data_IF_499417025431
#
_entry.id   IF_499417025431
#
_cell.length_a   1.000
_cell.length_b   1.000
_cell.length_c   1.000
_cell.angle_alpha   90.00
_cell.angle_beta   90.00
_cell.angle_gamma   90.00
#
_symmetry.space_group_name_H-M   'P 1'
#
loop_
_entity.id
_entity.type
_entity.pdbx_description
1 polymer ?
#
# COMPACT_ATOMS: atom_id res chain seq x y z
N UNK A 1 61.95 -3.21 4.55
CA UNK A 1 61.91 -2.42 5.70
C UNK A 1 60.27 -1.89 5.19
N UNK A 2 59.83 -0.84 4.13
CA UNK A 2 58.75 -0.10 3.41
C UNK A 2 57.96 -1.17 3.08
N UNK A 3 58.52 -2.49 2.44
CA UNK A 3 57.87 -3.64 1.73
C UNK A 3 56.95 -4.41 2.29
N UNK A 4 58.07 -4.97 3.57
CA UNK A 4 57.10 -5.89 4.50
C UNK A 4 56.49 -4.67 5.70
N UNK A 5 56.03 -3.32 5.49
CA UNK A 5 55.27 -2.87 5.96
C UNK A 5 54.12 -3.00 5.45
N UNK A 6 53.88 -2.70 4.27
CA UNK A 6 53.38 -2.69 3.13
C UNK A 6 52.13 -3.78 3.10
N UNK A 7 52.66 -5.14 3.16
CA UNK A 7 52.60 -6.48 3.72
C UNK A 7 51.56 -6.91 4.70
N UNK A 8 52.14 -6.33 5.53
CA UNK A 8 51.49 -6.64 6.74
C UNK A 8 50.51 -5.83 6.94
N UNK A 9 49.88 -4.32 5.92
CA UNK A 9 49.21 -3.99 6.36
C UNK A 9 48.10 -4.14 5.25
N UNK A 10 48.15 -4.78 4.40
CA UNK A 10 47.21 -5.47 3.43
C UNK A 10 47.25 -7.32 4.11
N UNK A 11 47.65 -7.63 4.58
CA UNK A 11 47.09 -8.78 5.41
C UNK A 11 46.49 -8.45 6.53
N UNK A 12 46.51 -7.68 7.06
CA UNK A 12 45.43 -7.03 8.30
C UNK A 12 44.08 -6.48 8.05
N UNK A 13 44.48 -6.21 6.41
CA UNK A 13 43.06 -5.86 5.77
C UNK A 13 42.15 -6.58 5.41
N UNK A 14 42.49 -7.78 4.91
CA UNK A 14 42.18 -8.78 5.02
C UNK A 14 41.46 -9.67 6.34
N UNK A 15 41.83 -9.16 7.29
CA UNK A 15 41.41 -10.01 8.80
C UNK A 15 40.58 -9.26 9.31
N UNK A 16 39.70 -8.17 8.53
CA UNK A 16 38.42 -7.43 8.72
C UNK A 16 37.22 -7.44 8.56
N UNK A 17 37.15 -8.81 7.53
CA UNK A 17 35.77 -9.21 6.70
C UNK A 17 35.05 -10.20 7.02
N UNK A 18 35.05 -10.66 8.51
CA UNK A 18 34.46 -11.26 8.87
C UNK A 18 33.92 -11.58 9.87
N UNK A 19 32.60 -10.22 10.12
CA UNK A 19 31.58 -10.19 11.08
C UNK A 19 30.48 -9.89 10.23
N UNK A 20 29.78 -10.37 9.41
CA UNK A 20 28.67 -9.90 8.72
C UNK A 20 27.56 -10.95 9.13
N UNK A 21 27.10 -11.26 10.17
CA UNK A 21 26.06 -12.33 10.86
C UNK A 21 25.27 -11.41 10.88
N UNK A 22 24.43 -11.13 9.87
CA UNK A 22 23.25 -10.67 9.16
C UNK A 22 22.33 -11.80 9.86
N UNK A 23 21.50 -11.24 11.56
CA UNK A 23 20.78 -11.89 12.10
C UNK A 23 19.33 -12.91 11.01
N UNK A 24 19.58 -13.74 10.80
CA UNK A 24 18.53 -14.65 9.82
C UNK A 24 17.40 -14.57 11.45
N UNK A 25 16.95 -13.30 11.85
CA UNK A 25 15.55 -13.86 12.57
C UNK A 25 14.72 -14.02 11.91
N UNK A 26 14.59 -15.71 11.78
CA UNK A 26 13.45 -15.89 11.24
C UNK A 26 12.20 -16.10 12.50
N UNK A 27 11.87 -14.98 12.16
CA UNK A 27 10.53 -15.00 12.95
C UNK A 27 9.82 -15.15 11.92
N UNK A 28 8.75 -16.33 12.19
CA UNK A 28 7.90 -16.93 11.11
C UNK A 28 6.91 -15.55 11.09
N UNK A 29 6.95 -14.71 10.12
CA UNK A 29 5.87 -13.84 9.28
C UNK A 29 4.65 -14.20 9.39
N UNK A 30 4.22 -13.80 10.46
CA UNK A 30 2.56 -14.36 9.97
C UNK A 30 2.04 -13.54 8.84
N UNK A 31 2.29 -14.08 7.81
CA UNK A 31 1.72 -13.75 5.99
C UNK A 31 0.48 -13.81 6.77
N UNK A 32 0.00 -12.27 6.48
CA UNK A 32 -1.07 -11.93 6.64
C UNK A 32 -2.11 -12.51 5.73
N UNK A 33 -3.21 -13.46 5.98
CA UNK A 33 -3.48 -14.43 4.17
C UNK A 33 -4.33 -13.29 4.08
N UNK A 34 -4.50 -11.90 4.35
CA UNK A 34 -5.35 -11.28 3.93
C UNK A 34 -4.39 -9.59 3.43
N UNK A 35 -4.53 -9.08 2.37
CA UNK A 35 -4.38 -7.76 2.26
C UNK A 35 -5.54 -7.17 2.31
N UNK A 36 -6.15 -5.85 2.46
CA UNK A 36 -7.21 -4.97 2.98
C UNK A 36 -6.98 -3.31 1.84
N UNK A 37 -7.80 -3.02 1.44
CA UNK A 37 -7.89 -1.79 1.57
C UNK A 37 -9.73 -0.93 1.94
N UNK A 38 -9.83 0.27 1.67
CA UNK A 38 -10.90 0.79 1.91
C UNK A 38 -11.28 1.88 0.64
N UNK A 39 -12.87 1.81 -0.04
CA UNK A 39 -13.23 2.74 -0.93
C UNK A 39 -13.91 3.83 -0.15
N UNK A 40 -13.52 5.11 0.00
CA UNK A 40 -13.78 6.32 0.33
C UNK A 40 -14.69 7.01 -0.75
N UNK A 41 -15.88 6.53 -0.29
CA UNK A 41 -17.04 7.42 -2.01
C UNK A 41 -17.48 8.58 -0.78
N UNK A 42 -16.69 10.01 -1.35
CA UNK A 42 -17.48 11.52 -1.47
C UNK A 42 -18.96 11.95 -2.24
N UNK A 43 -19.62 12.29 -1.52
CA UNK A 43 -20.96 12.41 -2.36
C UNK A 43 -20.43 13.83 -3.01
N UNK A 44 -20.59 13.80 -4.26
CA UNK A 44 -20.97 15.48 -4.99
C UNK A 44 -22.31 16.17 -4.66
N UNK A 45 -22.16 17.11 -4.21
CA UNK A 45 -23.27 18.00 -3.81
C UNK A 45 -23.89 18.47 -4.79
N UNK A 46 -25.36 17.93 -5.26
CA UNK A 46 -25.85 18.21 -6.38
C UNK A 46 -26.08 16.68 -7.44
N UNK A 47 -25.11 16.14 -7.15
CA UNK A 47 -25.15 14.12 -7.94
C UNK A 47 -25.06 13.22 -7.04
N UNK A 48 -25.64 11.88 -8.14
CA UNK A 48 -25.69 11.00 -8.15
C UNK A 48 -24.39 10.34 -8.30
N UNK A 49 -23.21 11.15 -8.72
CA UNK A 49 -21.94 11.08 -9.14
C UNK A 49 -21.16 10.39 -8.08
N UNK A 50 -20.11 9.90 -7.27
CA UNK A 50 -19.48 9.84 -6.33
C UNK A 50 -18.30 9.80 -6.76
N UNK A 51 -17.13 10.43 -6.08
CA UNK A 51 -15.41 10.46 -6.42
C UNK A 51 -14.71 9.36 -5.18
N UNK A 52 -14.73 8.09 -5.68
CA UNK A 52 -14.19 6.98 -4.62
C UNK A 52 -12.68 7.37 -4.86
N UNK A 53 -12.16 6.94 -3.51
CA UNK A 53 -10.81 7.04 -3.32
C UNK A 53 -10.33 5.53 -2.94
N UNK A 54 -9.26 4.91 -2.84
CA UNK A 54 -9.01 3.92 -2.48
C UNK A 54 -7.79 3.85 -1.45
N UNK A 55 -8.04 3.40 -0.29
CA UNK A 55 -6.91 3.58 0.67
C UNK A 55 -6.23 2.52 1.02
N UNK A 56 -4.77 1.88 0.72
CA UNK A 56 -4.05 0.49 0.36
C UNK A 56 -3.40 0.24 2.26
N UNK A 57 -3.24 1.47 2.96
CA UNK A 57 -2.93 1.43 4.20
C UNK A 57 -1.08 2.01 3.93
N UNK A 58 -0.71 2.52 2.71
CA UNK A 58 0.18 3.27 2.51
C UNK A 58 0.77 4.32 3.23
N UNK A 59 1.96 4.73 3.40
CA UNK A 59 1.91 6.00 4.68
C UNK A 59 1.81 7.29 3.65
N UNK A 60 1.22 8.31 4.03
CA UNK A 60 0.49 9.27 3.20
C UNK A 60 1.31 10.35 3.13
N UNK A 61 2.20 10.49 2.53
CA UNK A 61 2.59 12.10 2.08
C UNK A 61 1.40 12.86 1.73
N UNK A 62 1.72 13.82 2.65
CA UNK A 62 1.00 15.40 2.32
C UNK A 62 0.66 15.48 0.56
N UNK A 63 1.28 15.45 -0.03
CA UNK A 63 1.13 15.84 -1.24
C UNK A 63 0.77 14.14 -2.21
N UNK A 64 0.53 13.68 -1.60
CA UNK A 64 0.08 11.56 -2.91
C UNK A 64 -0.41 11.85 -3.23
N UNK A 65 -1.25 11.68 -4.82
CA UNK A 65 -2.53 11.56 -5.09
C UNK A 65 -2.57 9.83 -4.97
N UNK A 66 -3.87 9.57 -4.03
CA UNK A 66 -4.28 8.18 -3.61
C UNK A 66 -4.85 7.52 -4.46
N UNK A 67 -5.67 8.94 -5.37
CA UNK A 67 -6.41 8.14 -6.57
C UNK A 67 -6.38 6.81 -7.12
N UNK A 68 -7.47 5.86 -7.65
CA UNK A 68 -6.95 4.93 -8.56
C UNK A 68 -7.04 5.20 -9.99
N UNK A 69 -5.86 5.04 -10.62
CA UNK A 69 -5.65 5.44 -11.99
C UNK A 69 -5.81 3.69 -12.54
N UNK A 70 -6.80 4.06 -13.73
CA UNK A 70 -7.26 3.11 -15.04
C UNK A 70 -5.18 3.08 -15.38
N UNK A 71 -4.99 1.79 -15.63
CA UNK A 71 -3.76 0.79 -15.90
C UNK A 71 -3.79 1.02 -17.17
N UNK A 72 -4.33 1.54 -18.09
CA UNK A 72 -4.20 2.17 -19.29
C UNK A 72 -3.91 3.07 -20.03
N UNK A 73 -4.68 4.38 -19.10
CA UNK A 73 -4.64 5.58 -19.65
C UNK A 73 -3.90 6.34 -18.49
N UNK A 74 -3.35 5.76 -17.44
CA UNK A 74 -2.73 6.73 -16.45
C UNK A 74 -3.87 7.43 -15.77
N UNK A 75 -5.34 7.97 -16.15
CA UNK A 75 -6.09 8.57 -15.73
C UNK A 75 -6.46 8.48 -14.43
N UNK A 76 -7.18 9.17 -13.56
CA UNK A 76 -8.04 8.75 -12.32
C UNK A 76 -9.18 7.96 -12.62
N UNK A 77 -9.44 6.80 -12.04
CA UNK A 77 -11.13 6.46 -12.21
C UNK A 77 -11.98 6.95 -12.09
N UNK A 78 -13.18 7.52 -12.36
CA UNK A 78 -14.07 7.92 -12.16
C UNK A 78 -15.17 6.77 -11.69
N UNK A 79 -16.08 6.75 -10.77
CA UNK A 79 -17.06 6.16 -10.89
C UNK A 79 -18.44 6.27 -10.90
N UNK A 80 -19.22 5.63 -11.71
CA UNK A 80 -20.84 6.29 -11.41
C UNK A 80 -21.34 6.36 -9.89
N UNK A 81 -20.98 5.51 -9.41
CA UNK A 81 -21.29 4.94 -8.26
C UNK A 81 -20.85 3.82 -6.98
N UNK A 82 -20.95 3.64 -5.51
CA UNK A 82 -20.09 3.07 -4.72
C UNK A 82 -20.04 1.25 -5.35
N UNK A 83 -21.65 0.96 -5.97
CA UNK A 83 -21.39 0.08 -6.50
C UNK A 83 -20.84 -0.57 -7.61
N UNK A 84 -20.24 0.51 -8.54
CA UNK A 84 -20.15 0.72 -9.63
C UNK A 84 -18.35 0.30 -9.33
N UNK A 85 -17.69 1.12 -8.30
CA UNK A 85 -16.01 0.82 -7.89
C UNK A 85 -16.41 -0.70 -7.39
N UNK A 86 -17.27 -1.08 -6.57
CA UNK A 86 -17.26 -2.18 -5.52
C UNK A 86 -17.10 -3.66 -6.73
N UNK A 87 -17.99 -3.31 -8.03
CA UNK A 87 -18.26 -4.43 -9.07
C UNK A 87 -16.35 -4.23 -9.87
N UNK A 88 -15.89 -3.30 -9.90
CA UNK A 88 -14.71 -2.98 -10.35
C UNK A 88 -13.55 -3.72 -9.57
N UNK A 89 -13.72 -3.53 -8.05
CA UNK A 89 -12.54 -3.92 -7.59
C UNK A 89 -13.13 -5.84 -7.31
N UNK A 90 -14.26 -6.21 -6.82
CA UNK A 90 -14.57 -7.30 -7.37
C UNK A 90 -13.77 -8.14 -8.80
N UNK A 91 -13.89 -7.57 -9.58
CA UNK A 91 -13.43 -8.14 -11.19
C UNK A 91 -11.81 -8.43 -10.70
N UNK A 92 -10.85 -7.64 -9.85
CA UNK A 92 -9.49 -7.75 -9.54
C UNK A 92 -10.05 -8.00 -8.37
N UNK A 93 -10.60 -9.00 -7.71
CA UNK A 93 -10.36 -10.13 -7.02
C UNK A 93 -10.23 -9.97 -5.37
N UNK A 94 -10.93 -8.53 -5.34
CA UNK A 94 -11.23 -7.92 -3.36
C UNK A 94 -12.67 -8.71 -3.06
N UNK A 95 -12.84 -8.87 -2.27
CA UNK A 95 -13.84 -9.76 -1.37
C UNK A 95 -14.40 -8.24 -0.70
N UNK A 96 -15.49 -7.93 -0.30
CA UNK A 96 -16.25 -6.90 0.42
C UNK A 96 -16.50 -7.54 1.73
N UNK A 97 -16.16 -6.78 2.95
CA UNK A 97 -15.97 -6.74 4.08
C UNK A 97 -16.94 -5.98 5.11
N UNK A 98 -17.18 -5.00 5.26
CA UNK A 98 -18.33 -4.34 5.55
C UNK A 98 -18.61 -2.42 4.96
N UNK A 99 -19.24 -2.04 5.75
CA UNK A 99 -19.32 -0.88 5.14
C UNK A 99 -20.44 0.17 6.58
N UNK A 100 -19.79 1.11 6.16
CA UNK A 100 -19.99 2.34 7.01
C UNK A 100 -19.93 3.56 6.58
N UNK A 101 -20.64 4.68 7.65
CA UNK A 101 -20.83 6.32 7.10
C UNK A 101 -20.27 6.59 8.13
N UNK A 102 -19.43 7.92 7.83
CA UNK A 102 -18.78 8.81 8.42
C UNK A 102 -19.30 10.15 8.16
N UNK A 103 -19.84 11.07 8.80
CA UNK A 103 -20.65 12.13 8.77
C UNK A 103 -20.03 13.19 9.68
N UNK A 104 -18.45 14.24 8.85
CA UNK A 104 -17.89 15.01 9.04
C UNK A 104 -18.67 16.58 8.73
N UNK A 105 -19.07 17.36 9.45
CA UNK A 105 -20.04 18.52 9.26
C UNK A 105 -21.69 18.00 8.87
N UNK A 106 -21.80 18.65 7.53
CA UNK A 106 -22.76 18.45 7.27
C UNK A 106 -23.02 17.24 5.33
N UNK A 107 -21.28 16.73 5.36
CA UNK A 107 -21.08 15.57 4.71
C UNK A 107 -21.20 14.18 5.10
N UNK A 108 -21.65 13.37 4.64
CA UNK A 108 -21.79 11.68 4.41
C UNK A 108 -20.72 11.30 3.66
N UNK A 109 -19.41 10.64 4.71
CA UNK A 109 -18.58 9.40 3.46
C UNK A 109 -18.61 8.55 3.59
N UNK A 110 -18.89 7.76 2.38
CA UNK A 110 -19.14 6.34 2.54
C UNK A 110 -17.62 5.40 2.52
N UNK A 111 -17.70 4.42 3.86
CA UNK A 111 -16.53 4.04 3.75
C UNK A 111 -16.50 2.48 3.53
N UNK A 112 -16.70 1.73 2.43
CA UNK A 112 -16.36 0.04 2.60
C UNK A 112 -14.69 -0.50 2.39
N UNK A 113 -15.06 -1.17 3.81
CA UNK A 113 -13.56 -2.37 3.91
C UNK A 113 -13.40 -3.47 2.64
N UNK A 114 -12.87 -3.44 2.17
CA UNK A 114 -12.73 -5.05 1.22
C UNK A 114 -11.34 -6.01 1.52
N UNK A 115 -11.52 -6.77 1.21
CA UNK A 115 -10.15 -8.18 1.57
C UNK A 115 -9.62 -8.60 0.21
N UNK A 116 -8.41 -9.04 0.43
CA UNK A 116 -7.92 -10.13 -1.12
C UNK A 116 -7.29 -10.62 -0.36
N UNK A 117 -7.12 -11.97 -0.99
CA UNK A 117 -6.02 -13.26 -0.43
C UNK A 117 -4.85 -13.09 -0.90
N UNK A 118 -3.71 -12.86 0.22
CA UNK A 118 -2.35 -12.45 -0.27
C UNK A 118 -1.65 -13.77 -1.14
N UNK A 119 -1.69 -14.10 -2.40
CA UNK A 119 -0.90 -14.64 -3.28
C UNK A 119 0.48 -14.72 -2.89
#
# INVERSE_FOLDING_TARGET
MKKMLITLIAFMMILLSNSAIGQTAADSIKINKYIYCELVGNQKILSYKVTVSIDYGEEKGFFQDTRMRNEQTGKVQTFNSMIDALNYMGNNGWEFVQAYIVTTGQQNVYHWLLKKKRI
#
